data_IF_201811904620
#
_entry.id   IF_201811904620
#
_cell.length_a   1.000
_cell.length_b   1.000
_cell.length_c   1.000
_cell.angle_alpha   90.00
_cell.angle_beta   90.00
_cell.angle_gamma   90.00
#
_symmetry.space_group_name_H-M   'P 1'
#
loop_
_entity.id
_entity.type
_entity.pdbx_description
1 polymer ?
#
# COMPACT_ATOMS: atom_id res chain seq x y z
N UNK A 1 26.85 27.34 65.63
CA UNK A 1 26.77 27.98 64.36
C UNK A 1 25.96 27.44 63.52
N UNK A 2 24.61 27.62 63.12
CA UNK A 2 23.73 27.15 62.27
C UNK A 2 23.24 27.59 61.43
N UNK A 3 23.28 26.77 60.07
CA UNK A 3 23.13 27.40 58.74
C UNK A 3 22.09 26.00 58.53
N UNK A 4 20.93 26.52 58.12
CA UNK A 4 20.01 25.91 57.58
C UNK A 4 19.77 26.53 55.86
N UNK A 5 19.85 25.33 55.44
CA UNK A 5 19.84 25.82 53.76
C UNK A 5 18.01 25.63 53.86
N UNK A 6 17.40 26.60 53.39
CA UNK A 6 16.01 27.07 52.36
C UNK A 6 15.89 26.02 51.39
N UNK A 7 15.43 24.98 51.19
CA UNK A 7 15.01 24.33 49.77
C UNK A 7 13.88 24.76 49.27
N UNK A 8 13.64 25.41 48.65
CA UNK A 8 12.90 26.19 48.08
C UNK A 8 12.18 25.34 46.61
N UNK A 9 10.87 24.68 47.10
CA UNK A 9 10.13 23.79 46.02
C UNK A 9 9.77 24.24 45.06
N UNK A 10 10.00 24.22 43.60
CA UNK A 10 9.59 24.67 42.58
C UNK A 10 8.09 24.34 42.00
N UNK A 11 7.32 24.65 42.23
CA UNK A 11 6.11 23.70 41.69
C UNK A 11 5.72 24.56 40.66
N UNK A 12 6.16 23.70 39.28
CA UNK A 12 5.25 23.30 37.74
C UNK A 12 4.48 23.26 37.91
N UNK A 13 3.58 24.44 37.21
CA UNK A 13 1.76 24.21 36.72
C UNK A 13 2.25 23.79 35.57
N UNK A 14 1.75 22.40 35.54
CA UNK A 14 1.16 22.16 34.09
C UNK A 14 -0.05 22.80 33.61
N UNK A 15 -0.04 23.80 32.85
CA UNK A 15 -1.45 24.08 32.39
C UNK A 15 -1.70 23.02 31.16
N UNK A 16 -2.93 22.28 32.09
CA UNK A 16 -4.08 21.54 30.85
C UNK A 16 -3.95 22.16 30.04
N UNK A 17 -4.33 22.33 28.74
CA UNK A 17 -5.00 22.97 27.55
C UNK A 17 -5.94 21.87 27.42
N UNK A 18 -7.62 23.08 27.97
CA UNK A 18 -8.80 22.79 27.49
C UNK A 18 -8.54 22.67 26.14
N UNK A 19 -8.81 22.14 25.31
CA UNK A 19 -9.69 21.51 23.95
C UNK A 19 -10.62 22.44 24.42
N UNK A 20 -11.34 23.91 23.88
CA UNK A 20 -12.44 24.32 23.62
C UNK A 20 -13.13 23.72 22.77
N UNK A 21 -14.16 22.71 22.78
CA UNK A 21 -14.85 22.66 21.45
C UNK A 21 -16.06 24.02 21.17
N UNK A 22 -16.07 24.39 19.82
CA UNK A 22 -17.38 25.25 19.77
C UNK A 22 -18.55 24.50 20.17
N UNK A 23 -19.56 25.21 20.90
CA UNK A 23 -21.07 25.02 21.46
C UNK A 23 -22.01 24.61 20.26
N UNK A 24 -21.94 23.24 19.61
CA UNK A 24 -22.77 22.80 18.64
C UNK A 24 -22.05 21.67 17.52
N UNK A 25 -20.67 21.84 17.70
CA UNK A 25 -19.94 21.42 17.07
C UNK A 25 -20.62 19.44 17.40
N UNK A 26 -21.45 18.66 16.36
CA UNK A 26 -21.74 17.51 16.93
C UNK A 26 -20.53 16.58 16.99
N UNK A 27 -20.00 16.01 17.74
CA UNK A 27 -18.92 14.99 18.18
C UNK A 27 -18.97 13.85 17.31
N UNK A 28 -17.71 14.04 16.00
CA UNK A 28 -18.10 12.38 15.30
C UNK A 28 -18.47 11.03 16.23
N UNK A 29 -20.08 10.62 16.03
CA UNK A 29 -20.43 9.32 16.57
C UNK A 29 -19.29 8.40 16.67
N UNK A 30 -18.66 8.21 17.94
CA UNK A 30 -17.88 7.27 18.53
C UNK A 30 -18.59 6.36 17.97
N UNK A 31 -18.11 5.51 16.73
CA UNK A 31 -18.64 3.94 16.48
C UNK A 31 -17.64 2.74 17.55
N UNK A 32 -18.76 2.32 18.37
CA UNK A 32 -17.88 1.66 19.71
C UNK A 32 -16.65 0.31 19.05
N UNK A 33 -15.75 0.44 18.65
CA UNK A 33 -15.13 -0.93 18.28
C UNK A 33 -15.18 -2.17 19.60
N UNK A 34 -16.45 -2.99 19.01
CA UNK A 34 -16.77 -3.94 19.71
C UNK A 34 -15.85 -5.19 18.65
N UNK A 35 -14.68 -5.31 19.79
CA UNK A 35 -13.90 -6.30 19.93
C UNK A 35 -14.87 -7.34 19.86
N UNK A 36 -14.76 -8.08 18.04
CA UNK A 36 -15.37 -9.09 18.16
C UNK A 36 -15.01 -10.61 18.85
N UNK A 37 -14.88 -11.26 19.93
CA UNK A 37 -14.26 -12.45 20.79
C UNK A 37 -13.52 -12.82 19.14
N UNK A 38 -12.21 -13.06 19.42
CA UNK A 38 -11.01 -13.74 18.75
C UNK A 38 -11.55 -15.32 17.89
N UNK A 39 -12.06 -15.57 18.48
CA UNK A 39 -12.95 -17.21 18.43
C UNK A 39 -13.90 -16.77 17.05
N UNK A 40 -14.31 -15.79 16.95
CA UNK A 40 -15.08 -15.94 15.40
C UNK A 40 -14.31 -15.40 14.22
N UNK A 41 -13.05 -15.20 14.19
CA UNK A 41 -12.25 -14.95 13.32
C UNK A 41 -12.10 -16.46 12.16
N UNK A 42 -12.30 -16.86 12.77
CA UNK A 42 -12.15 -18.17 11.72
C UNK A 42 -12.64 -18.47 10.54
N UNK A 43 -12.29 -18.04 9.54
CA UNK A 43 -12.22 -18.63 8.11
C UNK A 43 -13.27 -18.50 7.18
N UNK A 44 -14.75 -18.60 8.12
CA UNK A 44 -15.97 -18.64 7.39
C UNK A 44 -16.68 -17.19 6.83
N UNK A 45 -15.47 -16.05 7.20
CA UNK A 45 -16.11 -14.70 6.80
C UNK A 45 -15.41 -14.19 6.03
N UNK A 46 -14.71 -14.68 5.18
CA UNK A 46 -14.06 -13.85 3.71
C UNK A 46 -15.29 -13.77 2.51
N UNK A 47 -15.44 -12.70 2.27
CA UNK A 47 -16.68 -12.48 1.22
C UNK A 47 -16.04 -13.15 -0.19
N UNK A 48 -17.07 -13.99 -0.63
CA UNK A 48 -16.37 -14.47 -1.91
C UNK A 48 -16.65 -12.90 -3.30
N UNK A 49 -15.51 -13.00 -4.12
CA UNK A 49 -14.77 -11.99 -4.55
C UNK A 49 -16.08 -11.93 -5.93
N UNK A 50 -16.74 -12.84 -6.08
CA UNK A 50 -17.97 -12.87 -6.68
C UNK A 50 -19.39 -12.21 -6.26
N UNK A 51 -18.89 -11.66 -4.66
CA UNK A 51 -20.07 -11.35 -4.37
C UNK A 51 -20.95 -10.28 -4.78
N UNK A 52 -22.19 -10.26 -4.81
CA UNK A 52 -22.41 -8.62 -5.24
C UNK A 52 -22.19 -7.61 -4.97
N UNK A 53 -22.49 -7.19 -3.44
CA UNK A 53 -21.89 -5.88 -3.08
C UNK A 53 -19.92 -5.80 -2.89
N UNK A 54 -19.05 -6.97 -3.08
CA UNK A 54 -17.84 -6.86 -3.81
C UNK A 54 -17.87 -6.48 -4.95
N UNK A 55 -18.24 -7.68 -5.74
CA UNK A 55 -18.06 -7.52 -7.50
C UNK A 55 -16.86 -7.50 -8.04
N UNK A 56 -15.54 -8.25 -7.30
CA UNK A 56 -13.87 -7.94 -7.76
C UNK A 56 -14.07 -8.24 -9.18
N UNK A 57 -14.60 -8.89 -10.05
CA UNK A 57 -14.31 -9.09 -11.05
C UNK A 57 -15.14 -8.56 -12.49
N UNK A 58 -16.36 -8.10 -12.09
CA UNK A 58 -17.33 -7.36 -13.00
C UNK A 58 -17.63 -5.71 -12.82
N UNK A 59 -16.56 -5.14 -11.31
CA UNK A 59 -16.65 -3.58 -11.13
C UNK A 59 -15.57 -3.16 -12.72
N UNK A 60 -15.53 -2.50 -12.90
CA UNK A 60 -14.49 -1.88 -13.51
C UNK A 60 -13.17 -1.06 -12.58
N UNK A 61 -12.17 -1.30 -12.22
CA UNK A 61 -11.01 -0.63 -11.36
C UNK A 61 -11.23 0.57 -11.58
N UNK A 62 -10.68 1.20 -10.22
CA UNK A 62 -10.56 2.87 -10.13
C UNK A 62 -9.62 3.02 -9.47
N UNK A 63 -8.34 2.78 -10.05
CA UNK A 63 -7.44 3.32 -9.40
C UNK A 63 -5.78 4.11 -10.53
N UNK A 64 -4.85 4.27 -9.80
CA UNK A 64 -4.28 4.92 -10.38
C UNK A 64 -3.01 4.14 -11.60
N UNK A 65 -3.53 2.85 -11.27
CA UNK A 65 -1.95 2.08 -12.39
C UNK A 65 -3.02 1.71 -13.47
N UNK A 66 -4.20 1.56 -13.18
CA UNK A 66 -5.71 1.65 -14.55
C UNK A 66 -5.48 3.14 -15.18
N UNK A 67 -5.24 4.26 -14.84
CA UNK A 67 -5.64 5.86 -15.29
C UNK A 67 -3.93 5.79 -16.15
N UNK A 68 -3.43 5.57 -15.32
CA UNK A 68 -2.01 5.56 -16.02
C UNK A 68 -1.69 4.06 -17.58
N UNK A 69 -2.27 3.59 -17.32
CA UNK A 69 -2.65 2.58 -18.48
C UNK A 69 -3.07 3.17 -19.49
N UNK A 70 -4.40 3.50 -19.29
CA UNK A 70 -5.51 4.63 -20.33
C UNK A 70 -4.28 5.80 -21.12
N UNK A 71 -3.44 6.46 -20.40
CA UNK A 71 -2.98 7.19 -20.83
C UNK A 71 -1.50 7.02 -21.56
N UNK A 72 -0.97 5.50 -21.13
CA UNK A 72 0.07 5.05 -22.08
C UNK A 72 -0.75 4.67 -23.83
N UNK A 73 -2.03 3.98 -23.02
CA UNK A 73 -2.31 3.58 -24.65
C UNK A 73 -2.82 4.05 -25.74
N UNK A 74 -3.63 5.75 -25.11
CA UNK A 74 -3.84 6.83 -25.66
C UNK A 74 -2.79 8.10 -25.82
N UNK A 75 -1.19 7.34 -25.94
CA UNK A 75 -0.01 8.09 -26.30
C UNK A 75 0.06 9.46 -25.53
N UNK A 76 -0.38 9.70 -24.46
CA UNK A 76 -0.62 10.94 -24.05
C UNK A 76 0.60 10.80 -22.92
N UNK A 77 0.85 9.66 -22.36
CA UNK A 77 2.45 9.29 -21.37
C UNK A 77 3.02 8.02 -22.19
N UNK A 78 4.59 8.33 -22.07
CA UNK A 78 5.38 6.92 -22.20
C UNK A 78 5.77 6.67 -21.23
N UNK A 79 6.18 5.56 -21.23
CA UNK A 79 7.31 5.16 -19.95
C UNK A 79 8.73 4.96 -21.22
N UNK A 80 10.10 5.39 -20.46
CA UNK A 80 11.33 5.31 -20.56
C UNK A 80 11.46 4.19 -19.77
N UNK A 81 12.63 3.27 -21.06
CA UNK A 81 13.35 2.01 -20.64
C UNK A 81 14.67 2.56 -20.42
N UNK A 82 15.14 2.61 -19.26
CA UNK A 82 16.63 2.65 -18.76
C UNK A 82 17.38 1.31 -18.43
N UNK A 83 18.77 1.20 -19.56
CA UNK A 83 19.58 0.22 -20.11
C UNK A 83 20.74 0.60 -18.30
N UNK A 84 21.06 1.59 -17.46
CA UNK A 84 21.51 1.36 -16.65
C UNK A 84 20.51 1.88 -15.22
N UNK A 85 21.36 1.91 -14.41
CA UNK A 85 20.62 2.69 -13.28
C UNK A 85 19.71 1.38 -12.11
N UNK A 86 18.67 1.64 -12.43
CA UNK A 86 17.30 1.06 -11.34
C UNK A 86 16.62 0.22 -12.53
N UNK A 87 17.41 -0.01 -13.78
CA UNK A 87 17.18 -0.64 -14.99
C UNK A 87 15.10 -0.79 -15.42
N UNK A 88 15.46 -1.02 -16.38
CA UNK A 88 13.95 -1.27 -17.24
C UNK A 88 12.90 0.10 -17.25
N UNK A 89 11.65 -0.23 -17.10
CA UNK A 89 10.66 0.77 -16.73
C UNK A 89 10.84 1.25 -15.50
N UNK A 90 11.61 0.50 -14.06
CA UNK A 90 11.02 1.30 -12.84
C UNK A 90 11.53 2.51 -12.46
N UNK A 91 12.34 3.25 -13.17
CA UNK A 91 12.26 4.74 -12.51
C UNK A 91 10.87 5.79 -13.08
N UNK A 92 11.03 5.39 -14.63
CA UNK A 92 10.01 6.01 -15.01
C UNK A 92 8.71 5.80 -14.80
N UNK A 93 8.15 4.29 -14.43
CA UNK A 93 7.23 4.11 -13.59
C UNK A 93 6.87 5.05 -12.21
N UNK A 94 7.99 4.86 -11.33
CA UNK A 94 7.96 5.34 -10.37
C UNK A 94 7.60 6.92 -10.34
N UNK A 95 8.41 7.62 -11.11
CA UNK A 95 8.29 9.31 -11.73
C UNK A 95 6.42 9.02 -12.01
N UNK A 96 5.68 8.45 -12.67
CA UNK A 96 4.57 8.93 -13.20
C UNK A 96 3.38 8.27 -12.39
N UNK A 97 3.47 7.34 -11.08
CA UNK A 97 3.00 7.48 -9.92
C UNK A 97 3.45 8.06 -9.14
N UNK A 98 3.78 9.09 -8.69
CA UNK A 98 4.56 9.71 -7.86
C UNK A 98 4.87 9.28 -6.87
N UNK A 99 5.78 8.43 -6.98
CA UNK A 99 6.47 7.35 -5.98
C UNK A 99 7.47 7.65 -5.58
N UNK A 100 8.03 8.39 -4.38
CA UNK A 100 9.34 8.89 -4.35
C UNK A 100 10.49 8.07 -4.09
N UNK A 101 11.59 7.63 -4.76
CA UNK A 101 12.60 6.93 -5.12
C UNK A 101 13.18 6.34 -3.65
N UNK A 102 13.19 7.13 -2.75
CA UNK A 102 13.60 7.46 -1.13
C UNK A 102 12.42 6.58 -0.46
N UNK A 103 11.49 6.15 -0.47
CA UNK A 103 10.85 5.49 -0.02
C UNK A 103 11.17 3.54 -0.30
N UNK A 104 11.79 3.18 -0.70
CA UNK A 104 12.50 2.19 -0.26
C UNK A 104 13.14 0.77 0.57
N UNK A 105 12.34 0.31 0.73
CA UNK A 105 12.37 -1.04 1.38
C UNK A 105 12.62 -2.22 0.93
N UNK A 106 14.08 -2.90 1.45
CA UNK A 106 13.98 -4.47 1.11
C UNK A 106 13.60 -5.26 2.14
N UNK A 107 12.84 -6.05 1.24
CA UNK A 107 12.32 -7.07 1.58
C UNK A 107 12.36 -8.61 1.60
N UNK A 108 12.86 -9.36 2.18
CA UNK A 108 13.62 -10.87 2.26
C UNK A 108 12.59 -11.78 2.48
N UNK A 109 11.49 -11.64 2.59
CA UNK A 109 10.10 -12.60 2.67
C UNK A 109 9.98 -13.14 1.07
N UNK A 110 10.17 -14.43 1.18
CA UNK A 110 9.55 -15.11 -0.08
C UNK A 110 8.32 -15.12 -0.34
N UNK A 111 6.94 -13.86 0.18
CA UNK A 111 5.81 -13.72 -0.25
C UNK A 111 5.18 -12.68 -1.94
N UNK A 112 6.27 -13.03 -2.99
CA UNK A 112 6.09 -12.22 -3.91
C UNK A 112 5.79 -14.10 -4.88
N UNK A 113 5.26 -13.42 -6.22
CA UNK A 113 5.07 -14.18 -7.35
C UNK A 113 6.68 -14.78 -7.84
N UNK A 114 7.58 -14.01 -7.57
CA UNK A 114 8.94 -14.20 -8.11
C UNK A 114 9.99 -14.62 -6.61
N UNK A 115 8.93 -15.71 -5.65
CA UNK A 115 9.53 -15.83 -4.55
C UNK A 115 10.80 -16.42 -4.58
N UNK A 116 10.89 -17.65 -5.65
CA UNK A 116 12.21 -18.39 -5.61
C UNK A 116 13.18 -17.49 -6.12
N UNK A 117 13.65 -15.98 -6.70
CA UNK A 117 14.53 -15.77 -7.08
C UNK A 117 14.49 -14.50 -5.33
N UNK A 118 13.93 -14.62 -4.80
CA UNK A 118 14.67 -13.62 -3.29
C UNK A 118 15.52 -14.54 -2.25
N UNK A 119 16.61 -14.07 -2.22
CA UNK A 119 17.23 -13.96 -0.98
C UNK A 119 17.96 -12.98 -0.17
N UNK A 120 18.92 -13.46 1.00
CA UNK A 120 19.63 -12.53 1.57
C UNK A 120 20.42 -11.46 0.42
N UNK A 121 21.31 -12.01 -0.37
CA UNK A 121 21.82 -11.81 -1.43
C UNK A 121 20.85 -10.72 -2.90
N UNK A 122 19.76 -10.97 -3.01
CA UNK A 122 18.74 -10.55 -3.78
C UNK A 122 17.58 -9.85 -3.07
N UNK A 123 17.30 -9.62 -2.25
CA UNK A 123 16.10 -8.42 -1.22
C UNK A 123 15.42 -7.88 -2.48
N UNK A 124 13.87 -8.40 -2.33
CA UNK A 124 12.96 -7.67 -3.55
C UNK A 124 12.99 -5.53 -2.83
N UNK A 125 13.21 -4.81 -3.51
CA UNK A 125 12.82 -3.67 -3.31
C UNK A 125 11.21 -3.32 -3.32
N UNK A 126 10.58 -2.73 -2.34
CA UNK A 126 8.90 -1.76 -2.26
C UNK A 126 9.42 -0.61 -2.71
N UNK A 127 9.33 0.32 -3.43
CA UNK A 127 8.62 1.55 -3.44
C UNK A 127 7.34 2.12 -2.91
N UNK A 128 7.00 3.01 -2.69
CA UNK A 128 5.85 2.73 -2.19
C UNK A 128 5.10 4.56 -2.03
N UNK A 129 4.18 4.53 -1.77
CA UNK A 129 3.36 5.57 -1.70
C UNK A 129 1.89 5.31 -1.14
N UNK A 130 0.87 6.43 -0.74
CA UNK A 130 -0.53 6.14 0.22
C UNK A 130 -1.46 5.43 -0.61
N UNK A 131 -0.93 5.24 -2.34
CA UNK A 131 -2.13 4.58 -3.01
C UNK A 131 -1.78 3.15 -3.72
N UNK A 132 -0.20 3.35 -3.68
CA UNK A 132 0.29 2.25 -4.99
C UNK A 132 1.88 1.60 -3.95
N UNK A 133 1.30 0.69 -4.07
CA UNK A 133 3.28 -0.33 -3.77
C UNK A 133 3.79 -1.11 -5.51
N UNK A 134 5.21 -0.21 -5.50
CA UNK A 134 5.89 -1.11 -6.44
C UNK A 134 6.74 -2.35 -6.36
N UNK A 135 6.92 -3.37 -6.53
CA UNK A 135 7.81 -4.44 -6.40
C UNK A 135 8.61 -4.58 -7.34
N UNK A 136 10.05 -4.55 -7.04
CA UNK A 136 10.90 -4.88 -8.10
C UNK A 136 12.12 -5.64 -7.48
N UNK A 137 12.77 -6.34 -8.24
CA UNK A 137 13.66 -7.71 -8.23
C UNK A 137 14.39 -7.68 -9.14
N UNK A 138 15.53 -6.87 -9.15
CA UNK A 138 16.79 -7.08 -10.15
C UNK A 138 16.70 -8.29 -11.04
N UNK A 139 16.86 -7.94 -12.87
CA UNK A 139 17.06 -9.05 -13.31
C UNK A 139 16.09 -10.41 -13.72
N UNK A 140 14.95 -9.89 -13.28
CA UNK A 140 13.70 -10.45 -13.37
C UNK A 140 12.81 -9.93 -14.70
N UNK A 141 11.64 -10.75 -14.84
CA UNK A 141 10.67 -10.61 -15.94
C UNK A 141 9.97 -9.01 -16.06
N UNK A 142 9.50 -9.30 -14.49
CA UNK A 142 8.24 -8.10 -14.46
C UNK A 142 8.46 -7.27 -12.86
N UNK A 143 7.99 -5.93 -13.29
CA UNK A 143 7.47 -5.67 -12.09
C UNK A 143 6.28 -5.97 -11.25
N UNK A 144 5.76 -6.08 -10.08
CA UNK A 144 4.80 -6.15 -9.32
C UNK A 144 4.24 -5.14 -8.37
N UNK A 145 2.88 -4.70 -8.97
CA UNK A 145 2.23 -3.55 -8.24
C UNK A 145 0.99 -3.78 -7.60
N UNK A 146 0.61 -3.33 -6.45
CA UNK A 146 -0.44 -3.54 -5.67
C UNK A 146 -0.65 -2.04 -5.66
N UNK A 147 -2.20 -1.85 -5.63
CA UNK A 147 -2.83 -0.66 -5.32
C UNK A 147 -4.12 -0.23 -4.59
N UNK A 148 -4.13 0.41 -4.20
CA UNK A 148 -5.66 0.93 -3.48
C UNK A 148 -6.72 1.16 -4.37
N UNK A 149 -7.71 0.30 -4.94
CA UNK A 149 -9.08 0.87 -5.62
C UNK A 149 -10.07 1.10 -4.96
N UNK A 150 -10.95 1.82 -5.19
CA UNK A 150 -11.51 2.53 -4.90
C UNK A 150 -12.82 2.02 -4.69
N UNK A 151 -13.14 0.78 -5.98
CA UNK A 151 -14.31 -0.20 -6.08
C UNK A 151 -13.90 -1.46 -5.38
N UNK A 152 -12.51 -1.89 -5.60
CA UNK A 152 -12.35 -3.20 -5.31
C UNK A 152 -11.30 -3.64 -4.11
N UNK A 153 -11.20 -2.32 -3.07
CA UNK A 153 -10.32 -2.47 -1.82
C UNK A 153 -8.93 -2.36 -2.09
N UNK A 154 -8.08 -3.25 -3.00
CA UNK A 154 -6.91 -3.24 -3.60
C UNK A 154 -7.03 -4.25 -4.87
N UNK A 155 -6.25 -3.78 -5.67
CA UNK A 155 -6.02 -4.13 -7.25
C UNK A 155 -4.50 -4.74 -7.13
N UNK A 156 -3.81 -5.43 -7.79
CA UNK A 156 -2.85 -6.03 -8.68
C UNK A 156 -2.32 -6.08 -9.57
N UNK A 157 -1.19 -5.88 -10.05
CA UNK A 157 -0.90 -5.56 -11.60
C UNK A 157 0.34 -6.36 -11.99
N UNK A 158 0.65 -6.86 -12.88
CA UNK A 158 1.98 -6.72 -13.23
C UNK A 158 2.63 -5.82 -14.49
N UNK A 159 3.92 -5.31 -14.10
CA UNK A 159 4.47 -5.19 -15.69
C UNK A 159 5.65 -5.49 -16.46
N UNK A 160 5.56 -6.21 -17.86
CA UNK A 160 6.61 -6.93 -18.18
C UNK A 160 7.93 -5.93 -18.27
N UNK A 161 8.87 -6.13 -17.86
CA UNK A 161 10.46 -5.55 -17.49
C UNK A 161 10.95 -5.57 -19.11
N UNK A 162 10.16 -5.85 -20.02
CA UNK A 162 10.90 -5.88 -21.49
C UNK A 162 10.71 -4.66 -22.42
N UNK A 163 11.92 -4.52 -23.01
CA UNK A 163 11.22 -2.77 -23.77
C UNK A 163 10.12 -3.17 -24.59
N UNK A 164 9.43 -2.43 -24.93
CA UNK A 164 7.77 -2.79 -25.97
C UNK A 164 7.45 -1.06 -26.31
N UNK A 165 7.09 -0.65 -27.39
CA UNK A 165 6.54 0.36 -27.49
C UNK A 165 5.26 0.98 -26.63
N UNK A 166 4.45 0.21 -26.21
CA UNK A 166 3.72 0.60 -25.49
C UNK A 166 3.25 -0.89 -24.27
N UNK A 167 3.99 -0.76 -23.22
CA UNK A 167 4.10 -1.23 -21.81
C UNK A 167 2.45 -1.31 -21.67
N UNK A 168 2.18 -2.45 -21.03
CA UNK A 168 0.94 -2.73 -20.77
C UNK A 168 0.55 -3.37 -19.35
N UNK A 169 0.39 -3.38 -17.70
CA UNK A 169 -0.21 -3.67 -17.12
C UNK A 169 -1.36 -4.26 -17.02
N UNK A 170 -1.27 -6.08 -16.40
CA UNK A 170 -1.86 -7.10 -16.58
C UNK A 170 -2.09 -7.49 -15.27
N UNK A 171 -3.62 -7.45 -15.02
CA UNK A 171 -3.98 -7.78 -13.49
C UNK A 171 -3.38 -9.00 -13.63
N UNK A 172 -3.17 -9.36 -12.10
CA UNK A 172 -2.91 -10.25 -11.26
C UNK A 172 -3.43 -10.82 -10.24
N UNK A 173 -4.70 -11.40 -10.15
CA UNK A 173 -5.42 -12.25 -9.63
C UNK A 173 -4.85 -13.59 -8.52
N UNK A 174 -3.28 -13.78 -8.98
CA UNK A 174 -2.77 -14.73 -8.04
C UNK A 174 -2.60 -14.22 -6.57
N UNK A 175 -2.45 -12.81 -6.37
CA UNK A 175 -1.66 -11.71 -5.85
C UNK A 175 -3.54 -11.90 -4.40
N UNK A 176 -4.28 -11.92 -4.90
CA UNK A 176 -5.64 -12.47 -4.08
C UNK A 176 -5.60 -13.29 -2.79
N UNK A 177 -4.57 -14.81 -3.12
CA UNK A 177 -4.30 -16.04 -2.58
C UNK A 177 -3.87 -15.39 -1.19
N UNK A 178 -3.70 -14.35 -1.03
CA UNK A 178 -2.76 -14.07 0.29
C UNK A 178 -3.50 -12.52 0.49
N UNK A 179 -3.73 -11.66 -0.09
CA UNK A 179 -4.32 -10.28 -0.22
C UNK A 179 -5.82 -10.11 0.23
N UNK A 180 -6.58 -11.56 0.08
CA UNK A 180 -7.95 -11.53 0.16
C UNK A 180 -8.35 -12.83 1.48
N UNK A 181 -8.08 -12.24 2.63
CA UNK A 181 -7.73 -13.40 3.72
C UNK A 181 -8.30 -12.68 5.24
N UNK A 182 -8.22 -13.88 6.37
CA UNK A 182 -8.81 -13.08 7.27
C UNK A 182 -7.89 -11.72 7.78
N UNK A 183 -6.49 -12.11 7.15
CA UNK A 183 -5.75 -10.61 7.71
C UNK A 183 -6.13 -9.21 6.78
N UNK A 184 -6.54 -9.37 5.61
CA UNK A 184 -7.27 -8.32 4.87
C UNK A 184 -8.91 -8.25 5.24
N UNK A 185 -9.15 -8.74 6.71
CA UNK A 185 -10.86 -8.99 7.06
C UNK A 185 -11.45 -9.46 6.22
N UNK A 186 -10.99 -10.46 5.23
CA UNK A 186 -11.93 -10.79 4.57
C UNK A 186 -12.52 -10.12 2.90
N UNK A 187 -11.88 -9.20 2.94
CA UNK A 187 -11.93 -8.01 1.58
C UNK A 187 -10.71 -8.03 0.92
N UNK A 188 -10.37 -7.90 -0.32
CA UNK A 188 -9.20 -7.35 -0.78
C UNK A 188 -8.67 -6.17 -0.49
N UNK A 189 -7.41 -6.60 0.23
CA UNK A 189 -6.39 -5.34 0.84
C UNK A 189 -4.74 -5.64 0.61
N UNK A 190 -4.20 -4.80 0.65
CA UNK A 190 -3.00 -4.43 1.10
C UNK A 190 -1.79 -4.91 1.98
#
# INVERSE_FOLDING_TARGET
MDQRQSMTALLGLLGALAIIWPAGARQPAQVPLRFLPEQNLIYKDTIPLGHPDLGYFERQPDNAVTALGERLSDGSVTLDYAREGLGGYLSSLLHQLDINVDSQVMVFSKTSLQRDRISPRLPRALYFNDEVAVGYLPGTDFLELAVVDGVRGAAFYRLNDMQVPVPRFAPSTSCLRCHHGPATLGVPGM
#
